data_IF_490982626854
#
_entry.id   IF_490982626854
#
_cell.length_a   1.000
_cell.length_b   1.000
_cell.length_c   1.000
_cell.angle_alpha   90.00
_cell.angle_beta   90.00
_cell.angle_gamma   90.00
#
_symmetry.space_group_name_H-M   'P 1'
#
loop_
_entity.id
_entity.type
_entity.pdbx_description
1 polymer ?
#
# COMPACT_ATOMS: atom_id res chain seq x y z
N UNK A 1 -25.03 35.16 -5.03
CA UNK A 1 -23.56 36.02 -4.12
C UNK A 1 -23.78 36.24 -2.42
N UNK A 2 -22.96 35.36 -2.56
CA UNK A 2 -22.22 34.37 -1.03
C UNK A 2 -21.85 36.41 -0.28
N UNK A 3 -22.49 36.16 0.86
CA UNK A 3 -21.81 37.22 2.24
C UNK A 3 -20.43 37.00 2.06
N UNK A 4 -19.53 38.30 2.20
CA UNK A 4 -17.80 38.13 1.98
C UNK A 4 -17.71 37.56 3.53
N UNK A 5 -16.81 36.68 3.97
CA UNK A 5 -16.33 35.82 5.15
C UNK A 5 -16.35 36.76 6.27
N UNK A 6 -16.66 36.10 7.05
CA UNK A 6 -16.39 37.28 8.81
C UNK A 6 -14.60 37.76 8.14
N UNK A 7 -14.33 38.67 8.62
CA UNK A 7 -12.93 38.70 8.61
C UNK A 7 -12.41 38.53 10.38
N UNK A 8 -12.37 37.22 10.96
CA UNK A 8 -11.73 36.30 11.49
C UNK A 8 -10.66 35.42 11.40
N UNK A 9 -9.43 35.56 11.91
CA UNK A 9 -8.28 34.42 11.74
C UNK A 9 -8.37 33.30 11.17
N UNK A 10 -9.21 32.55 11.54
CA UNK A 10 -9.43 31.11 10.94
C UNK A 10 -10.28 31.61 9.40
N UNK A 11 -10.07 32.91 8.90
CA UNK A 11 -10.33 32.90 7.46
C UNK A 11 -8.98 33.75 6.69
N UNK A 12 -8.09 33.04 7.61
CA UNK A 12 -6.76 34.07 7.01
C UNK A 12 -5.90 32.46 6.19
N UNK A 13 -5.62 32.96 4.80
CA UNK A 13 -4.29 32.43 3.99
C UNK A 13 -3.54 31.31 5.56
N UNK A 14 -2.56 32.29 6.35
CA UNK A 14 -1.91 31.85 7.42
C UNK A 14 -2.56 31.04 9.12
N UNK A 15 -3.28 30.85 9.17
CA UNK A 15 -4.67 29.81 9.59
C UNK A 15 -4.27 29.18 9.40
N UNK A 16 -3.68 27.66 10.57
CA UNK A 16 -3.51 26.19 10.51
C UNK A 16 -3.80 25.93 11.91
N UNK A 17 -4.54 24.43 11.72
CA UNK A 17 -5.28 23.77 12.84
C UNK A 17 -4.12 23.38 13.54
N UNK A 18 -3.93 23.32 14.74
CA UNK A 18 -3.18 22.84 15.97
C UNK A 18 -3.24 21.27 16.24
N UNK A 19 -4.34 20.64 15.13
CA UNK A 19 -4.50 18.92 15.26
C UNK A 19 -5.57 19.15 13.85
N UNK A 20 -5.12 17.57 13.43
CA UNK A 20 -6.28 17.37 12.70
C UNK A 20 -7.77 16.52 12.83
N UNK A 21 -7.51 16.38 14.63
CA UNK A 21 -8.87 16.84 15.24
C UNK A 21 -9.77 17.97 14.98
N UNK A 22 -10.89 17.71 15.42
CA UNK A 22 -12.01 18.90 15.46
C UNK A 22 -11.55 19.41 16.74
N UNK A 23 -10.47 21.00 16.10
CA UNK A 23 -10.33 21.85 16.89
C UNK A 23 -10.56 23.22 16.42
N UNK A 24 -11.35 24.53 17.36
CA UNK A 24 -11.16 25.47 17.26
C UNK A 24 -10.25 26.85 17.14
N UNK A 25 -8.95 25.89 17.76
CA UNK A 25 -7.65 26.44 17.95
C UNK A 25 -6.44 26.02 16.85
N UNK A 26 -5.78 26.90 16.61
CA UNK A 26 -5.11 27.27 14.95
C UNK A 26 -3.55 27.76 15.95
N UNK A 27 -2.85 27.74 14.93
CA UNK A 27 -1.72 28.78 14.83
C UNK A 27 -1.34 29.55 13.59
N UNK A 28 -0.40 30.10 13.50
CA UNK A 28 -0.16 31.28 12.50
C UNK A 28 1.17 31.60 11.69
N UNK A 29 0.96 30.25 10.45
CA UNK A 29 1.88 30.27 10.10
C UNK A 29 3.21 31.29 9.33
N UNK A 30 2.35 32.64 9.19
CA UNK A 30 3.31 33.54 9.22
C UNK A 30 4.14 34.17 10.54
N UNK A 31 3.62 33.39 11.69
CA UNK A 31 4.81 33.93 12.47
C UNK A 31 6.51 32.93 12.91
N UNK A 32 7.44 34.00 12.48
CA UNK A 32 8.58 33.44 12.30
C UNK A 32 9.23 32.07 13.32
N UNK A 33 8.50 31.98 14.05
CA UNK A 33 8.99 31.23 15.35
C UNK A 33 8.61 29.46 14.70
N UNK A 34 7.57 29.41 13.75
CA UNK A 34 7.01 28.30 13.07
C UNK A 34 8.07 28.02 11.83
N UNK A 35 8.95 28.86 11.44
CA UNK A 35 9.62 29.08 9.94
C UNK A 35 10.58 27.44 10.16
N UNK A 36 10.97 27.64 11.25
CA UNK A 36 11.53 25.73 10.92
C UNK A 36 11.05 24.75 10.91
N UNK A 37 9.72 24.63 10.90
CA UNK A 37 9.12 23.65 11.52
C UNK A 37 8.14 23.47 10.51
N UNK A 38 8.40 24.61 9.26
CA UNK A 38 6.92 24.50 7.95
C UNK A 38 7.03 23.60 6.73
N UNK A 39 8.23 22.74 6.48
CA UNK A 39 7.89 21.62 5.75
C UNK A 39 7.25 20.27 6.91
N UNK A 40 7.56 19.73 7.68
CA UNK A 40 6.94 19.00 8.81
C UNK A 40 5.80 19.10 8.88
N UNK A 41 5.37 20.28 8.94
CA UNK A 41 3.73 20.67 9.29
C UNK A 41 2.56 20.44 8.06
N UNK A 42 3.58 21.26 6.68
CA UNK A 42 2.58 21.32 5.58
C UNK A 42 2.94 19.71 4.51
N UNK A 43 3.80 19.35 4.59
CA UNK A 43 3.97 18.12 4.23
C UNK A 43 3.80 16.77 4.33
N UNK A 44 4.20 16.72 6.05
CA UNK A 44 3.50 15.04 6.66
C UNK A 44 3.20 15.73 7.75
N UNK A 45 2.09 16.79 8.21
CA UNK A 45 1.45 16.91 9.03
C UNK A 45 2.21 16.13 10.60
N UNK A 46 3.27 16.65 10.73
CA UNK A 46 4.11 16.12 11.72
C UNK A 46 3.95 17.50 13.00
N UNK A 47 3.52 17.46 14.26
CA UNK A 47 3.35 18.57 15.40
C UNK A 47 4.44 18.23 16.02
N UNK A 48 5.34 17.15 16.18
CA UNK A 48 5.88 16.79 17.47
C UNK A 48 7.16 17.54 17.46
N UNK A 49 7.58 17.97 16.18
CA UNK A 49 9.46 19.15 16.60
C UNK A 49 8.44 20.25 17.01
N UNK A 50 7.40 20.85 17.21
CA UNK A 50 7.17 22.17 17.57
C UNK A 50 5.52 21.84 18.78
N UNK A 51 5.47 20.96 19.37
CA UNK A 51 4.28 20.86 20.14
C UNK A 51 4.49 22.43 21.20
N UNK A 52 5.44 22.30 22.02
CA UNK A 52 5.48 23.17 23.32
C UNK A 52 5.07 24.62 22.69
N UNK A 53 5.41 24.78 21.35
CA UNK A 53 5.15 26.08 20.81
C UNK A 53 3.83 26.24 20.35
N UNK A 54 3.07 25.33 20.22
CA UNK A 54 1.65 25.09 19.68
C UNK A 54 1.16 25.87 20.82
N UNK A 55 1.53 24.99 21.94
CA UNK A 55 0.80 25.03 23.53
C UNK A 55 1.02 26.73 23.99
N UNK A 56 1.87 27.11 23.57
CA UNK A 56 1.91 28.74 23.68
C UNK A 56 1.58 29.67 22.84
N UNK A 57 1.64 29.66 21.65
CA UNK A 57 1.11 30.20 20.82
C UNK A 57 -0.79 30.24 19.83
N UNK A 58 -1.03 28.61 20.10
CA UNK A 58 -2.09 28.84 19.26
C UNK A 58 -3.43 29.80 20.03
N UNK A 59 -3.85 29.90 19.13
CA UNK A 59 -5.45 31.23 19.52
C UNK A 59 -6.52 30.36 18.83
N UNK A 60 -7.38 30.77 19.19
CA UNK A 60 -8.69 30.54 18.92
C UNK A 60 -9.21 31.17 17.15
N UNK A 61 -9.65 30.61 16.59
CA UNK A 61 -10.29 30.90 15.23
C UNK A 61 -10.92 32.17 14.94
N UNK A 62 -11.79 32.18 15.84
CA UNK A 62 -12.80 33.56 16.05
C UNK A 62 -12.40 34.65 16.19
N UNK A 63 -10.66 34.69 16.61
CA UNK A 63 -10.41 35.93 16.89
C UNK A 63 -10.20 37.37 15.97
N UNK A 64 -10.13 38.44 16.40
CA UNK A 64 -10.17 39.44 15.39
C UNK A 64 -9.05 39.59 14.62
N UNK A 65 -8.76 40.11 13.06
CA UNK A 65 -7.73 39.45 12.29
C UNK A 65 -6.74 40.89 12.82
N UNK A 66 -5.46 40.19 12.21
CA UNK A 66 -4.46 41.39 12.49
C UNK A 66 -3.94 41.96 11.25
N UNK A 67 -2.92 42.73 11.07
CA UNK A 67 -2.28 43.37 10.07
C UNK A 67 -2.06 42.81 9.13
N UNK A 68 -1.68 41.47 9.25
CA UNK A 68 -0.89 40.54 8.26
C UNK A 68 -1.82 39.42 7.80
N UNK A 69 -3.38 40.14 8.02
CA UNK A 69 -4.41 39.18 7.46
C UNK A 69 -4.21 38.95 5.35
N UNK A 70 -4.44 37.45 5.60
CA UNK A 70 -4.36 37.57 4.15
C UNK A 70 -5.40 36.71 3.54
N UNK A 71 -6.35 37.09 3.07
CA UNK A 71 -8.16 36.83 2.96
C UNK A 71 -7.76 35.14 2.16
N UNK A 72 -8.34 34.16 2.47
CA UNK A 72 -8.65 33.13 1.88
C UNK A 72 -9.33 33.57 0.66
N UNK A 73 -8.90 33.01 -0.61
CA UNK A 73 -9.71 32.57 -1.99
C UNK A 73 -10.28 31.62 -1.75
N UNK A 74 -11.51 31.83 -1.44
CA UNK A 74 -12.68 30.73 -1.84
C UNK A 74 -12.68 30.60 -2.92
N UNK A 75 -12.15 29.70 -3.67
CA UNK A 75 -12.11 28.95 -4.92
C UNK A 75 -13.96 28.39 -4.45
N UNK A 76 -14.83 28.71 -5.42
CA UNK A 76 -16.35 27.79 -5.16
C UNK A 76 -16.02 26.74 -6.02
N UNK A 77 -15.73 25.45 -4.98
CA UNK A 77 -15.71 23.87 -5.52
C UNK A 77 -16.86 23.72 -5.92
N UNK A 78 -17.40 23.12 -7.05
CA UNK A 78 -18.95 23.16 -7.78
C UNK A 78 -19.33 22.16 -7.17
N UNK A 79 -20.42 22.48 -6.15
CA UNK A 79 -21.97 22.21 -5.08
C UNK A 79 -21.68 21.03 -5.42
N UNK A 80 -21.92 20.18 -4.42
CA UNK A 80 -21.66 18.92 -4.03
C UNK A 80 -22.17 17.57 -5.31
N UNK A 81 -23.06 18.51 -5.98
CA UNK A 81 -23.61 17.41 -7.28
C UNK A 81 -22.56 17.26 -8.43
N UNK A 82 -21.80 18.62 -8.18
CA UNK A 82 -20.47 18.53 -9.47
C UNK A 82 -19.07 17.92 -8.73
N UNK A 83 -19.19 17.87 -7.31
CA UNK A 83 -18.24 16.97 -6.58
C UNK A 83 -18.12 15.34 -7.05
N UNK A 84 -20.04 15.45 -6.59
CA UNK A 84 -20.65 14.11 -6.73
C UNK A 84 -20.02 13.38 -8.35
N UNK A 85 -20.87 14.65 -9.43
CA UNK A 85 -20.45 14.10 -10.55
C UNK A 85 -19.30 13.78 -11.02
N UNK A 86 -18.03 14.38 -10.45
CA UNK A 86 -16.45 13.88 -10.40
C UNK A 86 -15.93 12.55 -9.68
N UNK A 87 -16.89 12.72 -8.21
CA UNK A 87 -16.56 11.11 -7.66
C UNK A 87 -17.32 10.17 -8.46
N UNK A 88 -19.02 10.31 -9.25
CA UNK A 88 -19.40 9.12 -10.08
C UNK A 88 -18.48 9.00 -11.40
N UNK A 89 -18.23 10.14 -11.80
CA UNK A 89 -17.20 9.82 -13.09
C UNK A 89 -16.15 9.30 -12.51
N UNK A 90 -15.31 9.06 -11.71
CA UNK A 90 -14.34 8.30 -11.77
C UNK A 90 -14.62 7.20 -10.65
N UNK A 91 -15.81 6.64 -10.25
CA UNK A 91 -16.48 5.10 -9.44
C UNK A 91 -17.12 4.74 -10.75
N UNK A 92 -17.72 5.30 -11.60
CA UNK A 92 -18.63 4.82 -13.30
C UNK A 92 -17.33 3.72 -13.60
N UNK A 93 -15.89 5.00 -14.46
CA UNK A 93 -14.94 4.38 -15.51
C UNK A 93 -14.54 3.18 -15.41
N UNK A 94 -14.11 3.04 -14.01
CA UNK A 94 -13.39 1.96 -13.00
C UNK A 94 -14.32 0.24 -13.41
N UNK A 95 -15.62 0.72 -12.90
CA UNK A 95 -16.85 -0.26 -12.67
C UNK A 95 -17.63 -0.53 -13.50
N UNK A 96 -18.24 0.22 -14.73
CA UNK A 96 -19.07 -0.34 -15.94
C UNK A 96 -18.42 -0.97 -16.83
N UNK A 97 -17.30 -1.18 -17.04
CA UNK A 97 -16.77 -1.83 -18.22
C UNK A 97 -16.12 -3.44 -17.74
N UNK A 98 -16.15 -3.06 -16.08
CA UNK A 98 -15.83 -4.66 -15.87
C UNK A 98 -16.98 -5.82 -16.02
N UNK A 99 -16.88 -6.79 -16.66
CA UNK A 99 -18.28 -7.82 -16.70
C UNK A 99 -18.29 -8.26 -14.94
N UNK A 100 -19.37 -8.68 -14.53
CA UNK A 100 -19.67 -9.23 -13.45
C UNK A 100 -18.83 -10.14 -13.21
N UNK A 101 -18.06 -9.85 -11.65
CA UNK A 101 -17.94 -11.43 -11.47
C UNK A 101 -18.22 -12.27 -11.70
N UNK A 102 -17.83 -13.71 -11.99
CA UNK A 102 -18.06 -14.76 -12.11
C UNK A 102 -17.72 -15.30 -10.72
N UNK A 103 -17.98 -15.82 -9.60
CA UNK A 103 -17.50 -16.79 -8.56
C UNK A 103 -16.83 -17.42 -8.88
N UNK A 104 -16.91 -18.06 -9.91
CA UNK A 104 -15.34 -19.02 -11.01
C UNK A 104 -14.37 -18.36 -10.54
N UNK A 105 -14.25 -17.18 -10.51
CA UNK A 105 -12.62 -16.83 -11.10
C UNK A 105 -12.05 -16.14 -9.77
N UNK A 106 -12.92 -16.81 -8.54
CA UNK A 106 -12.15 -16.12 -6.75
C UNK A 106 -10.64 -16.73 -7.12
N UNK A 107 -9.60 -16.03 -6.48
CA UNK A 107 -8.47 -16.55 -5.78
C UNK A 107 -8.66 -18.03 -4.82
N UNK A 108 -9.88 -17.55 -3.87
CA UNK A 108 -9.74 -18.57 -3.41
C UNK A 108 -10.18 -19.96 -3.65
N UNK A 109 -10.25 -20.67 -5.11
CA UNK A 109 -11.31 -21.67 -5.96
C UNK A 109 -10.23 -21.96 -6.59
N UNK A 110 -9.30 -20.86 -7.41
CA UNK A 110 -8.69 -21.59 -8.76
C UNK A 110 -6.76 -20.59 -8.24
N UNK A 111 -5.90 -21.39 -8.37
CA UNK A 111 -4.45 -20.89 -8.52
C UNK A 111 -4.41 -19.58 -9.30
N UNK A 112 -3.42 -19.14 -9.18
CA UNK A 112 -2.99 -17.64 -9.83
C UNK A 112 -2.29 -18.00 -11.02
N UNK A 113 -2.08 -19.06 -11.30
CA UNK A 113 -1.48 -19.87 -13.03
C UNK A 113 -3.13 -20.45 -13.39
N UNK A 114 -4.15 -20.81 -12.72
CA UNK A 114 -5.44 -21.18 -13.80
C UNK A 114 -5.82 -19.58 -14.18
N UNK A 115 -5.80 -18.46 -12.75
CA UNK A 115 -6.80 -17.53 -12.95
C UNK A 115 -5.88 -16.86 -14.62
N UNK A 116 -4.19 -16.32 -14.24
CA UNK A 116 -3.71 -16.14 -15.45
C UNK A 116 -4.11 -16.23 -17.21
N UNK A 117 -4.76 -17.91 -16.99
CA UNK A 117 -4.50 -18.55 -18.02
C UNK A 117 -6.09 -18.46 -18.28
N UNK A 118 -6.92 -17.63 -17.62
CA UNK A 118 -8.66 -17.88 -17.37
C UNK A 118 -9.57 -16.45 -17.76
N UNK A 119 -8.71 -15.68 -16.70
CA UNK A 119 -8.96 -14.10 -16.59
C UNK A 119 -8.08 -13.34 -17.61
N UNK A 120 -9.58 -12.87 -18.45
CA UNK A 120 -9.13 -12.09 -19.74
C UNK A 120 -8.21 -10.63 -19.02
N UNK A 121 -9.06 -9.91 -17.80
CA UNK A 121 -7.96 -8.94 -17.72
C UNK A 121 -6.46 -9.40 -17.22
N UNK A 122 -6.49 -10.38 -16.21
CA UNK A 122 -5.32 -10.85 -16.00
C UNK A 122 -3.79 -11.07 -17.04
N UNK A 123 -4.77 -11.75 -18.15
CA UNK A 123 -4.19 -11.88 -19.62
C UNK A 123 -4.03 -10.29 -20.10
N UNK A 124 -4.74 -9.39 -20.32
CA UNK A 124 -4.77 -7.95 -20.95
C UNK A 124 -3.39 -7.58 -20.00
N UNK A 125 -3.16 -7.24 -18.65
CA UNK A 125 -2.37 -6.52 -17.95
C UNK A 125 -0.91 -6.90 -18.36
N UNK A 126 -1.00 -8.47 -18.15
CA UNK A 126 0.69 -8.98 -18.47
C UNK A 126 1.16 -9.02 -19.73
N UNK A 127 0.03 -8.65 -20.89
CA UNK A 127 0.38 -8.36 -22.22
C UNK A 127 0.62 -7.37 -22.68
N UNK A 128 -0.21 -6.02 -21.85
CA UNK A 128 -0.06 -4.61 -21.94
C UNK A 128 1.37 -4.24 -20.93
N UNK A 129 1.64 -5.02 -20.09
CA UNK A 129 2.90 -4.34 -19.21
C UNK A 129 4.28 -5.23 -19.32
N UNK A 130 4.49 -6.32 -20.98
CA UNK A 130 5.33 -6.66 -21.79
C UNK A 130 6.11 -5.52 -22.28
N UNK A 131 5.53 -4.91 -22.85
CA UNK A 131 6.00 -3.95 -23.50
C UNK A 131 6.21 -2.21 -22.98
N UNK A 132 6.63 -2.62 -21.44
CA UNK A 132 6.98 -1.29 -20.86
C UNK A 132 8.47 -2.20 -20.02
N UNK A 133 9.03 -1.28 -19.44
CA UNK A 133 10.65 -0.89 -18.66
C UNK A 133 10.06 -2.10 -17.89
N UNK A 134 11.24 -2.70 -16.90
CA UNK A 134 11.57 -3.53 -15.91
C UNK A 134 10.88 -2.41 -14.47
N UNK A 135 11.48 -1.12 -14.14
CA UNK A 135 11.62 -0.31 -13.78
C UNK A 135 9.55 0.19 -13.57
N UNK A 136 9.12 0.93 -15.00
CA UNK A 136 7.51 0.69 -15.45
C UNK A 136 6.90 -0.16 -14.69
N UNK A 137 7.05 -1.23 -14.82
CA UNK A 137 6.66 -2.56 -14.34
C UNK A 137 6.34 -2.66 -12.96
N UNK A 138 7.35 -2.26 -12.28
CA UNK A 138 7.58 -2.77 -10.93
C UNK A 138 6.89 -1.50 -10.26
N UNK A 139 6.74 -0.58 -10.57
CA UNK A 139 6.25 1.11 -9.81
C UNK A 139 4.65 0.40 -9.88
N UNK A 140 4.06 0.50 -11.43
CA UNK A 140 2.96 -0.43 -11.33
C UNK A 140 2.13 -1.40 -10.83
N UNK A 141 3.26 -2.18 -10.40
CA UNK A 141 3.16 -3.38 -9.30
C UNK A 141 2.97 -3.38 -8.15
N UNK A 142 3.65 -2.77 -7.44
CA UNK A 142 3.90 -1.48 -6.40
C UNK A 142 2.84 -1.06 -5.76
N UNK A 143 2.31 0.07 -6.91
CA UNK A 143 0.82 0.70 -6.93
C UNK A 143 -0.42 -0.17 -6.42
N UNK A 144 -0.50 -1.25 -7.30
CA UNK A 144 -1.86 -2.26 -7.16
C UNK A 144 -1.97 -2.70 -6.24
N UNK A 145 -0.03 -3.75 -5.35
CA UNK A 145 -0.24 -4.09 -4.14
C UNK A 145 -0.70 -3.96 -3.26
N UNK A 146 -0.09 -2.05 -3.16
CA UNK A 146 -0.75 -1.43 -1.91
C UNK A 146 -2.19 -0.63 -1.99
N UNK A 147 -2.87 -0.40 -3.20
CA UNK A 147 -3.90 0.05 -3.35
C UNK A 147 -4.93 -0.75 -2.66
N UNK A 148 -5.00 -2.36 -2.82
CA UNK A 148 -6.12 -2.90 -2.06
C UNK A 148 -5.79 -2.90 -0.53
N UNK A 149 -4.88 -2.66 0.21
CA UNK A 149 -4.55 -2.42 1.39
C UNK A 149 -5.43 -0.78 1.96
N UNK A 150 -4.91 0.06 1.13
CA UNK A 150 -5.74 1.47 1.21
C UNK A 150 -7.05 1.57 1.58
N UNK A 151 -7.56 0.89 -0.11
CA UNK A 151 -8.72 0.73 -0.53
C UNK A 151 -9.70 -0.27 1.07
N UNK A 152 -9.18 -0.96 1.34
CA UNK A 152 -9.56 -1.74 2.84
C UNK A 152 -9.95 -0.70 3.76
N UNK A 153 -8.75 -0.19 3.93
CA UNK A 153 -8.49 1.05 5.20
C UNK A 153 -9.88 1.88 5.13
N UNK A 154 -10.08 2.50 4.09
CA UNK A 154 -10.81 3.36 3.38
C UNK A 154 -12.52 3.00 4.04
N UNK A 155 -12.48 1.43 2.76
CA UNK A 155 -14.54 1.17 3.28
C UNK A 155 -14.42 1.01 4.53
N UNK A 156 -13.42 0.61 5.34
CA UNK A 156 -13.69 0.20 6.53
C UNK A 156 -13.81 1.10 7.30
N UNK A 157 -13.48 2.53 7.25
CA UNK A 157 -13.34 3.81 7.75
C UNK A 157 -14.90 4.58 7.39
N UNK A 158 -15.31 4.25 6.31
CA UNK A 158 -16.83 4.63 5.92
C UNK A 158 -17.86 3.86 6.19
N UNK A 159 -17.51 2.47 6.82
CA UNK A 159 -18.53 1.83 7.14
C UNK A 159 -19.40 0.99 6.20
N UNK A 160 -18.44 0.98 4.52
CA UNK A 160 -19.21 0.31 3.37
C UNK A 160 -18.20 -0.94 3.08
N UNK A 161 -18.81 -1.67 3.26
CA UNK A 161 -18.80 -3.41 2.24
C UNK A 161 -17.63 -3.15 1.18
N UNK A 162 -16.75 -3.53 1.26
CA UNK A 162 -15.78 -3.44 -0.08
C UNK A 162 -16.26 -3.98 -0.85
N UNK A 163 -16.72 -3.48 -2.28
CA UNK A 163 -17.45 -4.89 -3.04
C UNK A 163 -15.78 -5.43 -3.38
N UNK A 164 -16.47 -6.89 -3.38
CA UNK A 164 -15.13 -7.98 -3.42
C UNK A 164 -14.92 -7.95 -4.81
N UNK A 165 -13.87 -7.91 -5.13
CA UNK A 165 -12.69 -8.03 -6.20
C UNK A 165 -12.61 -9.65 -6.26
N UNK A 166 -12.94 -9.82 -7.07
CA UNK A 166 -12.49 -11.16 -7.11
C UNK A 166 -10.87 -12.04 -7.76
N UNK A 167 -10.19 -10.87 -7.35
CA UNK A 167 -9.29 -10.83 -7.54
C UNK A 167 -8.41 -10.20 -6.38
N UNK A 168 -7.17 -10.32 -5.35
CA UNK A 168 -6.83 -9.79 -4.85
C UNK A 168 -5.48 -9.21 -5.79
N UNK A 169 -5.38 -7.52 -5.50
CA UNK A 169 -4.37 -6.65 -5.83
C UNK A 169 -3.13 -7.28 -5.89
N UNK A 170 -2.64 -8.53 -5.30
CA UNK A 170 -0.94 -8.82 -5.21
C UNK A 170 -1.04 -10.13 -6.41
N UNK A 171 -2.47 -10.28 -6.87
CA UNK A 171 -2.40 -11.61 -8.07
C UNK A 171 -2.44 -10.20 -9.06
N UNK A 172 -3.14 -9.04 -9.12
CA UNK A 172 -2.92 -7.92 -10.68
C UNK A 172 -1.35 -7.41 -10.26
N UNK A 173 -0.78 -7.19 -9.34
CA UNK A 173 0.85 -6.70 -9.22
C UNK A 173 1.18 -8.12 -10.00
N UNK A 174 1.20 -8.88 -9.28
CA UNK A 174 2.21 -10.58 -9.99
C UNK A 174 1.91 -10.66 -11.92
N UNK A 175 0.85 -10.39 -12.20
CA UNK A 175 -0.34 -10.23 -13.16
C UNK A 175 0.68 -8.89 -13.98
N UNK A 176 0.78 -7.55 -13.67
CA UNK A 176 1.65 -7.22 -14.25
C UNK A 176 3.24 -6.89 -14.45
N UNK A 177 3.82 -6.98 -12.91
CA UNK A 177 5.40 -7.58 -13.13
C UNK A 177 5.71 -9.26 -12.39
N UNK A 178 5.83 -9.95 -13.50
CA UNK A 178 6.49 -11.20 -12.80
C UNK A 178 7.55 -11.18 -11.79
N UNK A 179 8.69 -10.42 -12.04
CA UNK A 179 9.62 -10.80 -11.05
C UNK A 179 9.07 -9.73 -9.82
N UNK A 180 8.24 -9.23 -9.59
CA UNK A 180 7.99 -8.19 -8.40
C UNK A 180 7.61 -9.12 -6.98
N UNK A 181 8.90 -9.20 -6.00
CA UNK A 181 9.40 -10.46 -5.21
C UNK A 181 8.25 -9.95 -4.03
N UNK A 182 7.61 -9.27 -3.50
CA UNK A 182 6.81 -9.05 -2.73
C UNK A 182 5.35 -9.94 -3.09
N UNK A 183 4.61 -9.28 -4.35
CA UNK A 183 3.78 -10.04 -5.23
C UNK A 183 4.02 -11.75 -5.24
N UNK A 184 5.57 -12.03 -5.59
CA UNK A 184 5.46 -13.40 -5.49
C UNK A 184 5.23 -14.34 -3.94
N UNK A 185 5.78 -13.43 -3.21
CA UNK A 185 5.99 -14.06 -1.86
C UNK A 185 4.28 -14.26 -1.09
N UNK A 186 3.95 -13.08 -1.75
CA UNK A 186 2.13 -12.84 -1.00
C UNK A 186 1.32 -13.80 -1.54
N UNK A 187 1.61 -14.37 -3.26
CA UNK A 187 0.62 -15.26 -3.43
C UNK A 187 1.12 -16.79 -3.50
N UNK A 188 2.48 -16.11 -3.42
CA UNK A 188 3.32 -18.01 -3.11
C UNK A 188 2.69 -18.69 -1.83
N UNK A 189 2.58 -17.92 -0.52
CA UNK A 189 2.41 -18.17 0.25
C UNK A 189 0.80 -18.40 0.48
N UNK A 190 -0.07 -17.52 -0.11
CA UNK A 190 -1.83 -17.33 0.00
C UNK A 190 -1.88 -18.76 -1.05
N UNK A 191 -1.60 -19.47 -1.41
CA UNK A 191 -1.31 -20.95 -2.80
C UNK A 191 -0.91 -22.05 -1.84
N UNK A 192 0.20 -22.05 -0.66
CA UNK A 192 0.15 -22.59 0.16
C UNK A 192 -0.94 -23.02 1.19
N UNK A 193 -1.50 -21.63 1.92
CA UNK A 193 -2.53 -21.61 3.21
C UNK A 193 -3.93 -22.41 2.32
N UNK A 194 -3.78 -22.09 0.55
CA UNK A 194 -5.40 -22.45 0.14
C UNK A 194 -4.81 -24.22 -0.18
N UNK A 195 -3.79 -24.98 0.77
CA UNK A 195 -3.71 -26.11 0.32
C UNK A 195 -2.87 -26.71 -1.14
N UNK A 196 -2.63 -25.51 -1.87
CA UNK A 196 -2.34 -25.57 -3.47
C UNK A 196 -0.16 -25.82 -3.44
N UNK A 197 0.10 -26.50 -2.42
CA UNK A 197 1.73 -26.67 -2.27
C UNK A 197 2.57 -26.59 -3.19
N UNK A 198 2.10 -27.05 -4.59
CA UNK A 198 3.00 -27.31 -5.54
C UNK A 198 2.85 -26.27 -6.23
N UNK A 199 2.23 -25.52 -6.80
CA UNK A 199 1.50 -23.97 -6.91
C UNK A 199 2.33 -23.17 -6.41
N UNK A 200 2.30 -22.93 -4.87
CA UNK A 200 2.95 -22.06 -3.94
C UNK A 200 4.27 -22.08 -4.25
N UNK A 201 4.98 -23.47 -4.02
CA UNK A 201 6.90 -23.80 -4.21
C UNK A 201 6.92 -23.22 -5.15
N UNK A 202 6.47 -23.79 -6.24
CA UNK A 202 6.74 -22.69 -7.76
C UNK A 202 6.77 -21.35 -7.66
N UNK A 203 6.28 -20.98 -6.98
CA UNK A 203 6.30 -19.17 -6.89
C UNK A 203 7.46 -18.99 -6.01
N UNK A 204 6.95 -19.35 -4.96
CA UNK A 204 8.21 -19.32 -3.86
C UNK A 204 9.77 -20.01 -4.44
N UNK A 205 10.10 -20.78 -4.73
CA UNK A 205 11.23 -20.81 -5.78
C UNK A 205 11.69 -19.79 -6.80
N UNK A 206 10.72 -19.07 -7.70
CA UNK A 206 10.91 -18.34 -8.68
C UNK A 206 11.39 -16.89 -8.17
N UNK A 207 11.20 -16.73 -6.54
CA UNK A 207 11.80 -15.76 -5.79
C UNK A 207 14.12 -15.76 -5.98
N UNK A 208 14.05 -17.04 -5.81
CA UNK A 208 15.59 -17.17 -6.19
C UNK A 208 16.06 -17.12 -7.35
N UNK A 209 15.25 -16.81 -8.54
CA UNK A 209 15.78 -17.01 -9.81
C UNK A 209 15.33 -15.34 -10.27
N UNK A 210 15.06 -14.52 -9.06
CA UNK A 210 15.36 -13.02 -9.49
C UNK A 210 16.70 -12.38 -9.52
N UNK A 211 16.78 -11.13 -9.92
CA UNK A 211 18.56 -10.23 -10.27
C UNK A 211 18.84 -10.63 -8.33
N UNK A 212 20.01 -10.62 -8.61
CA UNK A 212 20.32 -9.89 -7.02
C UNK A 212 20.34 -8.84 -6.40
N UNK A 213 20.29 -7.51 -7.21
CA UNK A 213 20.57 -6.13 -6.89
C UNK A 213 18.73 -5.91 -6.94
N UNK A 214 17.84 -6.85 -6.64
CA UNK A 214 16.31 -7.10 -6.45
C UNK A 214 16.34 -6.44 -4.83
N UNK A 215 15.72 -5.31 -4.74
CA UNK A 215 15.35 -4.46 -3.23
C UNK A 215 15.02 -5.44 -2.14
N UNK A 216 15.36 -5.93 -1.23
CA UNK A 216 15.16 -6.63 0.13
C UNK A 216 14.71 -8.03 -0.57
N UNK A 217 15.40 -8.63 -1.37
CA UNK A 217 15.70 -9.76 -1.65
C UNK A 217 16.02 -10.94 -1.14
N UNK A 218 16.86 -10.76 -0.59
CA UNK A 218 17.10 -11.68 1.05
C UNK A 218 16.29 -11.86 2.38
N UNK A 219 15.83 -10.64 2.42
CA UNK A 219 14.72 -10.56 3.34
C UNK A 219 13.82 -11.28 3.13
N UNK A 220 12.82 -10.72 1.84
CA UNK A 220 12.07 -11.80 1.13
C UNK A 220 11.91 -13.48 1.28
N UNK A 221 13.10 -13.84 0.12
CA UNK A 221 13.14 -14.83 0.76
C UNK A 221 13.43 -15.36 1.85
N UNK A 222 14.22 -15.17 3.11
CA UNK A 222 13.90 -15.75 4.33
C UNK A 222 12.37 -16.01 4.92
N UNK A 223 11.57 -14.70 4.77
CA UNK A 223 10.33 -14.66 5.07
C UNK A 223 9.49 -15.59 4.26
N UNK A 224 9.31 -15.46 3.15
CA UNK A 224 9.22 -17.15 2.30
C UNK A 224 9.59 -18.55 3.40
N UNK A 225 10.59 -18.42 3.54
CA UNK A 225 11.41 -19.74 4.05
C UNK A 225 10.56 -20.14 5.55
N UNK A 226 11.10 -18.95 6.61
CA UNK A 226 10.26 -18.56 7.71
C UNK A 226 8.63 -18.63 7.90
N UNK A 227 7.67 -18.34 6.96
CA UNK A 227 6.66 -18.97 6.92
C UNK A 227 6.28 -20.26 6.79
N UNK A 228 7.18 -21.63 6.05
CA UNK A 228 6.63 -22.89 5.76
C UNK A 228 7.48 -23.03 7.04
N UNK A 229 8.25 -22.72 8.16
CA UNK A 229 8.66 -23.37 9.22
C UNK A 229 8.11 -23.10 9.94
N UNK A 230 7.19 -21.61 10.43
CA UNK A 230 6.38 -21.61 10.76
C UNK A 230 4.71 -22.86 11.01
N UNK A 231 4.62 -23.42 10.02
CA UNK A 231 3.54 -24.50 9.52
C UNK A 231 3.98 -25.82 9.49
N UNK A 232 5.18 -25.76 10.31
CA UNK A 232 5.43 -26.77 10.32
C UNK A 232 6.18 -27.81 9.38
N UNK A 233 6.31 -26.96 7.93
CA UNK A 233 6.71 -27.64 6.59
C UNK A 233 8.44 -27.52 6.49
N UNK A 234 9.24 -27.87 7.76
CA UNK A 234 10.71 -27.66 7.49
C UNK A 234 11.42 -28.51 6.46
N UNK A 235 10.96 -29.68 5.90
CA UNK A 235 11.55 -29.78 4.63
C UNK A 235 11.15 -29.03 3.38
N UNK A 236 10.14 -28.06 3.25
CA UNK A 236 10.08 -27.31 2.03
C UNK A 236 10.78 -25.73 2.44
N UNK A 237 10.45 -25.73 3.52
CA UNK A 237 11.60 -24.44 3.82
C UNK A 237 13.00 -24.73 3.62
N UNK A 238 13.67 -26.18 4.14
CA UNK A 238 15.10 -25.89 3.65
C UNK A 238 15.48 -25.98 2.28
N UNK A 239 14.03 -27.31 1.86
CA UNK A 239 14.43 -26.57 -0.16
C UNK A 239 14.55 -25.31 -0.45
N UNK A 240 13.95 -24.49 0.07
CA UNK A 240 13.83 -22.77 -0.73
C UNK A 240 15.36 -22.27 0.49
N UNK A 241 15.64 -22.58 1.48
CA UNK A 241 17.06 -22.37 2.15
C UNK A 241 18.18 -22.42 0.92
N UNK A 242 17.99 -23.94 0.89
CA UNK A 242 19.24 -24.61 0.09
C UNK A 242 19.30 -23.75 -0.99
N UNK A 243 18.36 -23.68 -1.90
CA UNK A 243 18.20 -23.10 -3.40
C UNK A 243 18.71 -21.58 -2.98
N UNK A 244 18.24 -21.09 -2.17
CA UNK A 244 18.98 -19.54 -2.15
C UNK A 244 20.46 -19.80 -1.62
N UNK A 245 21.15 -20.32 -0.53
CA UNK A 245 22.29 -20.42 -0.32
C UNK A 245 23.45 -21.09 -1.46
N UNK A 246 22.57 -21.63 -2.04
CA UNK A 246 23.56 -21.83 -3.79
C UNK A 246 24.01 -20.62 -4.55
N UNK A 247 22.96 -19.56 -4.47
CA UNK A 247 23.06 -18.62 -5.42
C UNK A 247 23.40 -17.34 -4.55
N UNK A 248 23.43 -17.12 -3.36
CA UNK A 248 23.53 -15.98 -2.46
C UNK A 248 24.39 -16.54 -1.81
N UNK A 249 25.79 -16.66 -1.86
CA UNK A 249 26.93 -17.26 -0.79
C UNK A 249 27.23 -16.50 -0.08
N UNK A 250 26.82 -15.04 0.23
CA UNK A 250 27.51 -14.12 1.11
C UNK A 250 26.18 -13.83 2.24
N UNK A 251 25.31 -13.99 1.74
CA UNK A 251 24.02 -14.00 3.04
C UNK A 251 23.92 -15.28 3.61
N UNK A 252 24.56 -15.25 5.32
CA UNK A 252 24.64 -15.92 6.35
C UNK A 252 22.89 -16.85 6.59
N UNK A 253 22.16 -15.66 6.58
CA UNK A 253 20.83 -16.14 7.12
C UNK A 253 20.29 -17.48 6.33
N UNK A 254 20.75 -17.88 5.17
CA UNK A 254 19.99 -18.60 4.79
C UNK A 254 21.11 -20.10 4.82
N UNK A 255 21.86 -19.99 5.46
CA UNK A 255 23.15 -21.23 6.18
C UNK A 255 21.80 -21.41 7.66
N UNK A 256 21.81 -20.40 8.24
CA UNK A 256 21.15 -20.16 9.32
C UNK A 256 19.54 -20.88 9.67
N UNK A 257 19.14 -20.80 8.54
CA UNK A 257 17.57 -21.30 8.17
C UNK A 257 17.90 -22.75 7.93
N UNK A 258 18.62 -23.48 6.94
CA UNK A 258 19.28 -24.93 6.77
C UNK A 258 19.35 -25.53 8.18
N UNK A 259 20.20 -24.75 8.92
CA UNK A 259 20.74 -25.36 10.28
C UNK A 259 19.44 -25.63 11.37
N UNK A 260 18.25 -24.46 11.13
CA UNK A 260 17.51 -24.45 11.93
C UNK A 260 16.68 -25.41 11.77
N UNK A 261 16.54 -25.20 10.33
CA UNK A 261 15.37 -27.24 9.67
C UNK A 261 15.77 -28.04 10.30
N UNK A 262 17.19 -28.34 10.06
CA UNK A 262 17.91 -29.72 10.29
C UNK A 262 17.69 -29.69 11.64
N UNK A 263 17.79 -28.68 12.55
CA UNK A 263 17.00 -29.42 14.26
C UNK A 263 15.79 -29.38 13.99
N UNK A 264 14.82 -28.76 13.77
CA UNK A 264 13.29 -29.25 13.61
C UNK A 264 13.02 -30.38 13.42
N UNK A 265 13.61 -31.16 12.65
CA UNK A 265 13.48 -32.00 11.70
C UNK A 265 14.13 -33.48 12.42
N UNK A 266 15.03 -32.79 13.23
CA UNK A 266 15.68 -34.16 14.53
C UNK A 266 14.78 -33.85 15.71
N UNK A 267 14.33 -33.42 16.13
CA UNK A 267 13.40 -32.81 17.16
C UNK A 267 11.85 -33.37 17.35
N UNK A 268 11.16 -33.62 15.82
CA UNK A 268 10.03 -33.91 15.17
C UNK A 268 10.07 -35.69 15.42
N UNK A 269 11.57 -36.49 15.47
CA UNK A 269 11.26 -37.64 16.02
C UNK A 269 10.68 -38.22 16.89
#
# INVERSE_FOLDING_TARGET
>A
MSEPPERICGNCNSFFPDTFAQTENGICLADKAFEPYLDDLLDCGDFSGCQLLIEVKKFHQGQEVCSLYDEIEMVELPQDAALQELVDNLFVKKLKDEPPLDPGYSFQHNSFAWLLEHDERLQKLRSKYKKYSAEERRMAADFEYHATSADQLFYNTIGQPMQPTAIPGEAIALAIDPNYAPAILTIGTHEYILGRTKEAMRLLLDLVNLPEDTEDLFIIIDKAASFLVERDDASMAMKLYSAASEKFTVEHVFQDGIAYCMKRKNDGK
#
